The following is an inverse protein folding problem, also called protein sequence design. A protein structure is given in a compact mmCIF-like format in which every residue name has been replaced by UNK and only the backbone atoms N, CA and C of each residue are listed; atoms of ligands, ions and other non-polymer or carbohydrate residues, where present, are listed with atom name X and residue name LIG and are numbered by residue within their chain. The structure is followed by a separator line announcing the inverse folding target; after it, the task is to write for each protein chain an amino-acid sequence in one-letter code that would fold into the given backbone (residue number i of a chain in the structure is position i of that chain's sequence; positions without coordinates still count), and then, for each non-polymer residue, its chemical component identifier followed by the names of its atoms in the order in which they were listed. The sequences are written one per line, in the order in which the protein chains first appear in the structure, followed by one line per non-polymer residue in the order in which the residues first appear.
data_IF_684983762617
#
_entry.id   IF_684983762617
#
_cell.length_a   1.000
_cell.length_b   1.000
_cell.length_c   1.000
_cell.angle_alpha   90.00
_cell.angle_beta   90.00
_cell.angle_gamma   90.00
#
_symmetry.space_group_name_H-M   'P 1'
#
loop_
_entity.id
_entity.type
_entity.pdbx_description
1 polymer ?
#
# COMPACT_ATOMS: atom_id res chain seq x y z
N UNK A 1 -8.28 -18.94 23.96
CA UNK A 1 -6.75 -19.62 23.04
C UNK A 1 -5.87 -18.90 22.14
N UNK A 2 -4.64 -18.50 22.24
CA UNK A 2 -4.32 -18.14 21.42
C UNK A 2 -4.17 -18.60 19.94
N UNK A 3 -4.43 -17.90 18.62
CA UNK A 3 -4.80 -18.35 17.55
C UNK A 3 -3.50 -18.19 17.10
N UNK A 4 -3.17 -19.78 16.71
CA UNK A 4 -2.19 -20.00 16.30
C UNK A 4 -1.77 -19.76 14.52
N UNK A 5 -1.15 -18.44 14.64
CA UNK A 5 -0.54 -18.05 13.57
C UNK A 5 0.65 -18.74 12.44
N UNK A 6 -0.41 -19.63 11.79
CA UNK A 6 0.24 -20.49 11.04
C UNK A 6 1.15 -19.78 9.91
N UNK A 7 2.58 -20.39 9.33
CA UNK A 7 3.40 -19.91 8.36
C UNK A 7 2.71 -19.74 6.76
N UNK A 8 1.31 -20.36 6.41
CA UNK A 8 0.76 -19.76 5.93
C UNK A 8 0.00 -18.27 6.01
N UNK A 9 -0.34 -18.07 6.61
CA UNK A 9 -0.79 -16.84 6.72
C UNK A 9 0.26 -15.54 7.05
N UNK A 10 1.20 -15.51 7.39
CA UNK A 10 2.57 -14.72 7.10
C UNK A 10 2.92 -14.47 5.67
N UNK A 11 2.88 -15.67 4.51
CA UNK A 11 3.35 -15.77 3.87
C UNK A 11 2.49 -15.10 2.42
N UNK A 12 1.18 -15.49 2.95
CA UNK A 12 0.15 -14.83 2.51
C UNK A 12 -0.04 -13.39 2.79
N UNK A 13 -0.09 -12.70 3.66
CA UNK A 13 0.47 -11.41 4.10
C UNK A 13 1.63 -10.32 3.63
N UNK A 14 2.19 -11.47 3.08
CA UNK A 14 3.62 -10.80 2.52
C UNK A 14 3.65 -10.62 1.74
N UNK A 15 2.81 -11.85 0.62
CA UNK A 15 2.73 -11.35 -1.03
C UNK A 15 1.60 -10.22 -1.04
N UNK A 16 0.36 -10.15 -0.03
CA UNK A 16 -0.43 -9.08 -0.44
C UNK A 16 0.38 -7.41 0.15
N UNK A 17 1.27 -7.78 0.75
CA UNK A 17 2.25 -6.33 0.98
C UNK A 17 3.24 -6.11 -0.32
N UNK A 18 3.57 -6.93 -1.15
CA UNK A 18 4.67 -6.98 -2.37
C UNK A 18 3.68 -6.27 -3.22
N UNK A 19 2.21 -7.09 -3.22
CA UNK A 19 1.26 -6.59 -4.25
C UNK A 19 1.35 -5.08 -3.81
N UNK A 20 0.80 -4.49 -2.72
CA UNK A 20 0.20 -3.81 -2.47
C UNK A 20 1.70 -2.10 -2.68
N UNK A 21 3.13 -2.71 -2.24
CA UNK A 21 4.37 -2.60 -2.15
C UNK A 21 4.36 -1.52 -3.76
N UNK A 22 4.15 -2.53 -4.79
CA UNK A 22 4.00 -2.56 -6.20
C UNK A 22 3.10 -1.50 -6.44
N UNK A 23 1.46 -1.74 -6.46
CA UNK A 23 0.84 -1.26 -6.79
C UNK A 23 0.18 0.05 -6.29
N UNK A 24 1.17 0.69 -4.89
CA UNK A 24 1.09 2.20 -4.39
C UNK A 24 1.60 3.27 -5.26
N UNK A 25 2.84 3.06 -5.83
CA UNK A 25 3.24 4.20 -6.53
C UNK A 25 2.94 4.19 -8.05
N UNK A 26 1.90 3.15 -8.36
CA UNK A 26 1.55 2.80 -9.85
C UNK A 26 0.38 3.75 -9.64
N UNK A 27 -0.86 3.74 -8.84
CA UNK A 27 -1.69 4.57 -8.05
C UNK A 27 -1.17 5.99 -8.21
N UNK A 28 -0.37 6.57 -7.76
CA UNK A 28 0.39 8.16 -7.60
C UNK A 28 0.83 8.21 -8.81
N UNK A 29 1.36 7.34 -9.44
CA UNK A 29 1.98 8.18 -10.66
C UNK A 29 0.50 7.99 -11.82
N UNK A 30 -0.72 7.26 -11.43
CA UNK A 30 -1.39 7.42 -12.32
C UNK A 30 -2.22 8.45 -11.63
N UNK A 31 -2.37 8.95 -10.86
CA UNK A 31 -2.91 10.72 -10.13
C UNK A 31 -1.61 11.46 -10.72
N UNK A 32 -0.64 11.38 -10.87
CA UNK A 32 -0.16 12.81 -11.04
C UNK A 32 -0.07 12.72 -12.68
N UNK A 33 -0.13 11.67 -13.63
CA UNK A 33 -0.55 11.72 -15.28
C UNK A 33 -2.17 12.48 -15.25
N UNK A 34 -2.94 11.90 -14.42
CA UNK A 34 -4.71 12.45 -14.07
C UNK A 34 -3.87 13.85 -14.18
N UNK A 35 -3.60 14.33 -12.84
CA UNK A 35 -3.48 16.15 -12.83
C UNK A 35 -2.50 16.63 -14.49
N UNK A 36 -1.42 16.19 -15.02
CA UNK A 36 -1.67 16.82 -16.28
C UNK A 36 -2.30 16.97 -17.35
N UNK A 37 -3.47 15.58 -17.54
CA UNK A 37 -4.12 15.88 -18.55
C UNK A 37 -5.58 16.51 -17.95
N UNK A 38 -6.08 16.42 -16.84
CA UNK A 38 -7.08 17.56 -16.23
C UNK A 38 -6.39 18.69 -15.96
N UNK A 39 -6.66 19.74 -16.61
CA UNK A 39 -5.31 21.08 -16.40
C UNK A 39 -7.11 22.18 -16.54
N UNK A 40 -8.03 21.99 -16.76
CA UNK A 40 -8.93 22.91 -17.40
C UNK A 40 -9.95 22.72 -15.82
N UNK A 41 -10.41 23.79 -15.37
CA UNK A 41 -11.54 24.07 -14.54
C UNK A 41 -12.86 23.43 -14.75
N UNK A 42 -13.82 22.62 -14.34
CA UNK A 42 -13.31 21.98 -13.22
C UNK A 42 -13.02 20.85 -12.71
N UNK A 43 -12.25 20.23 -13.57
CA UNK A 43 -11.97 18.76 -13.72
C UNK A 43 -10.78 18.42 -12.80
N UNK A 44 -9.77 19.76 -12.46
CA UNK A 44 -8.84 19.35 -11.56
C UNK A 44 -8.86 19.25 -11.02
N UNK A 45 -10.53 18.98 -10.10
CA UNK A 45 -10.63 18.70 -8.65
C UNK A 45 -10.59 17.14 -8.48
N UNK A 46 -11.17 16.62 -9.50
CA UNK A 46 -11.40 15.43 -9.35
C UNK A 46 -9.35 14.59 -9.75
N UNK A 47 -8.96 15.27 -10.11
CA UNK A 47 -7.39 14.62 -9.88
C UNK A 47 -6.63 15.04 -8.57
N UNK A 48 -7.22 16.36 -8.17
CA UNK A 48 -6.73 16.39 -6.60
C UNK A 48 -7.14 15.07 -5.82
N UNK A 49 -8.75 14.91 -5.73
CA UNK A 49 -8.91 13.56 -4.82
C UNK A 49 -8.31 12.45 -5.29
N UNK A 50 -7.62 11.84 -6.48
CA UNK A 50 -6.82 10.83 -6.91
C UNK A 50 -5.96 10.89 -6.39
N UNK A 51 -4.87 11.85 -6.49
CA UNK A 51 -3.42 12.14 -5.62
C UNK A 51 -3.59 12.05 -4.50
N UNK A 52 -4.61 12.70 -3.67
CA UNK A 52 -5.00 12.63 -2.66
C UNK A 52 -5.57 11.25 -1.99
N UNK A 53 -5.95 10.62 -2.51
CA UNK A 53 -6.00 8.88 -2.08
C UNK A 53 -5.38 8.03 -2.38
N UNK A 54 -4.20 8.48 -3.53
CA UNK A 54 -2.41 8.15 -3.56
C UNK A 54 -1.74 8.45 -2.53
N UNK A 55 -2.12 9.27 -2.04
CA UNK A 55 -0.62 9.45 -1.34
C UNK A 55 -1.14 8.70 0.31
N UNK A 56 -2.20 8.49 0.54
CA UNK A 56 -2.61 8.01 1.68
C UNK A 56 -2.60 6.75 1.64
N UNK A 57 -2.80 6.11 0.51
CA UNK A 57 -2.59 4.51 0.36
C UNK A 57 -0.84 4.54 0.35
N UNK A 58 -0.20 5.20 -0.34
CA UNK A 58 1.09 5.50 0.27
C UNK A 58 1.85 5.26 1.25
N UNK A 59 1.52 6.04 2.27
CA UNK A 59 1.41 5.93 3.92
C UNK A 59 0.83 4.63 4.58
N UNK A 60 -0.03 4.24 3.71
CA UNK A 60 -0.66 3.06 4.32
C UNK A 60 0.18 2.25 4.32
N UNK A 61 0.60 2.10 2.76
CA UNK A 61 1.48 0.78 2.38
C UNK A 61 2.60 0.92 2.96
N UNK A 62 3.41 2.04 3.34
CA UNK A 62 4.42 1.75 4.38
C UNK A 62 4.36 1.28 5.65
N UNK A 63 2.98 2.14 6.13
CA UNK A 63 3.19 1.15 7.85
C UNK A 63 2.65 0.33 7.88
N UNK A 64 2.07 -0.92 6.91
CA UNK A 64 1.63 -1.88 6.54
C UNK A 64 2.73 -2.84 6.42
N UNK A 65 3.54 -2.05 5.41
CA UNK A 65 4.85 -2.54 5.33
C UNK A 65 5.78 -2.89 6.29
N UNK A 66 5.72 -1.86 7.08
CA UNK A 66 6.96 -2.26 8.59
C UNK A 66 5.92 -3.43 9.25
N UNK A 67 4.64 -2.99 9.73
CA UNK A 67 4.18 -3.99 10.38
C UNK A 67 4.51 -5.90 9.96
N UNK A 68 4.28 -5.76 8.70
CA UNK A 68 4.06 -7.01 8.14
C UNK A 68 6.07 -7.57 7.94
N UNK A 69 6.80 -7.01 7.96
CA UNK A 69 8.19 -7.58 8.16
C UNK A 69 8.98 -7.61 9.05
N UNK A 70 8.54 -6.99 10.36
CA UNK A 70 8.05 -7.03 11.77
C UNK A 70 7.70 -8.28 11.67
N UNK A 71 6.40 -8.52 12.25
CA UNK A 71 6.04 -9.53 12.33
C UNK A 71 6.33 -11.04 11.26
N UNK A 72 6.76 -11.08 9.83
CA UNK A 72 7.72 -12.05 9.29
C UNK A 72 9.19 -12.44 9.55
N UNK A 73 10.03 -11.29 10.62
CA UNK A 73 11.36 -11.23 10.87
C UNK A 73 10.99 -12.01 12.66
N UNK A 74 10.09 -11.38 13.31
CA UNK A 74 9.41 -12.12 14.84
C UNK A 74 9.57 -13.82 14.63
N UNK A 75 8.17 -14.11 13.53
CA UNK A 75 8.42 -15.37 13.21
C UNK A 75 9.75 -15.96 12.89
N UNK A 76 10.38 -15.42 12.14
CA UNK A 76 11.47 -16.38 11.37
C UNK A 76 12.57 -16.45 12.44
N UNK A 77 12.67 -15.63 13.54
CA UNK A 77 13.52 -15.98 14.73
C UNK A 77 12.80 -16.10 15.67
N UNK A 78 12.13 -16.10 15.99
CA UNK A 78 11.67 -17.22 16.81
C UNK A 78 11.35 -18.30 16.45
N UNK A 79 11.43 -19.31 17.28
CA UNK A 79 12.02 -20.98 16.94
C UNK A 79 10.82 -21.70 17.58
#
# INVERSE_FOLDING_TARGET
MPKQITFDKIVKKFLILLGLLITSPIIVSIGFKALKIYTENPKNYIAYAILGIGIFLLLYTVYFGFKTIKAFLDNLFQK
#
